data_IF_560559867265
#
_entry.id   IF_560559867265
#
_cell.length_a   1.000
_cell.length_b   1.000
_cell.length_c   1.000
_cell.angle_alpha   90.00
_cell.angle_beta   90.00
_cell.angle_gamma   90.00
#
_symmetry.space_group_name_H-M   'P 1'
#
loop_
_entity.id
_entity.type
_entity.pdbx_description
1 polymer ?
#
# COMPACT_ATOMS: atom_id res chain seq x y z
N UNK A 1 2.15 -2.51 36.88
CA UNK A 1 1.97 -2.18 35.41
C UNK A 1 1.28 -3.34 34.89
N UNK A 2 0.33 -3.35 34.41
CA UNK A 2 -1.18 -4.50 33.64
C UNK A 2 -0.39 -4.60 33.06
N UNK A 3 0.07 -6.24 33.09
CA UNK A 3 0.12 -7.00 31.93
C UNK A 3 -1.36 -7.39 30.79
N UNK A 4 -0.55 -6.02 30.08
CA UNK A 4 -1.32 -6.04 28.40
C UNK A 4 -1.09 -7.61 28.17
N UNK A 5 -2.33 -8.25 28.14
CA UNK A 5 -2.44 -10.13 27.31
C UNK A 5 -1.42 -9.36 25.92
N UNK A 6 -0.15 -10.28 25.94
CA UNK A 6 0.83 -10.23 24.70
C UNK A 6 -0.50 -11.11 23.44
N UNK A 7 -1.53 -10.70 22.52
CA UNK A 7 -2.46 -11.42 22.11
C UNK A 7 -1.64 -11.94 21.31
N UNK A 8 -1.06 -12.86 21.04
CA UNK A 8 -0.90 -14.18 20.32
C UNK A 8 -1.54 -13.57 18.65
N UNK A 9 -0.58 -13.24 17.54
CA UNK A 9 -1.30 -13.40 16.63
C UNK A 9 -1.43 -14.45 15.97
N UNK A 10 -1.66 -14.74 14.66
CA UNK A 10 -1.73 -15.80 14.17
C UNK A 10 -1.45 -15.52 12.52
N UNK A 11 0.20 -15.65 11.93
CA UNK A 11 -0.32 -15.31 10.40
C UNK A 11 -0.25 -16.26 9.16
N UNK A 12 -1.08 -16.18 8.21
CA UNK A 12 -0.69 -17.22 7.32
C UNK A 12 -0.38 -16.59 6.24
N UNK A 13 0.77 -17.66 6.03
CA UNK A 13 1.76 -17.41 4.57
C UNK A 13 0.92 -18.37 4.06
N UNK A 14 0.54 -17.88 2.82
CA UNK A 14 -0.60 -18.69 1.82
C UNK A 14 -0.19 -17.66 0.32
N UNK A 15 -0.34 -18.50 -1.08
CA UNK A 15 -0.50 -18.31 -2.06
C UNK A 15 -1.42 -17.40 -2.69
N UNK A 16 -1.86 -16.66 -3.35
CA UNK A 16 -2.90 -15.91 -3.97
C UNK A 16 -3.53 -16.58 -4.77
N UNK A 17 -2.78 -17.39 -5.91
CA UNK A 17 -3.56 -18.54 -6.65
C UNK A 17 -2.63 -20.11 -6.57
N UNK A 18 -3.13 -20.63 -6.01
CA UNK A 18 -2.51 -21.93 -5.59
C UNK A 18 -1.85 -22.69 -6.53
N UNK A 19 -2.88 -23.03 -8.13
CA UNK A 19 -2.58 -23.35 -9.20
C UNK A 19 -0.98 -22.68 -9.92
N UNK A 20 -1.18 -21.34 -10.13
CA UNK A 20 -0.42 -20.36 -10.72
C UNK A 20 1.11 -20.06 -10.08
N UNK A 21 0.89 -20.23 -8.89
CA UNK A 21 2.13 -19.66 -7.97
C UNK A 21 2.89 -21.36 -7.68
N UNK A 22 2.70 -22.92 -7.79
CA UNK A 22 2.91 -23.91 -7.96
C UNK A 22 3.91 -23.81 -9.07
N UNK A 23 3.58 -23.25 -10.54
CA UNK A 23 4.11 -23.11 -11.60
C UNK A 23 5.26 -22.34 -12.00
N UNK A 24 5.50 -21.65 -10.99
CA UNK A 24 6.54 -20.13 -10.56
C UNK A 24 7.47 -21.10 -9.61
N UNK A 25 7.37 -22.22 -8.98
CA UNK A 25 8.08 -23.13 -8.31
C UNK A 25 7.60 -22.49 -6.72
N UNK A 26 7.14 -21.75 -6.60
CA UNK A 26 6.19 -21.84 -4.88
C UNK A 26 5.80 -23.18 -4.33
N UNK A 27 6.22 -24.19 -4.21
CA UNK A 27 5.83 -25.38 -3.84
C UNK A 27 5.69 -25.27 -2.32
N UNK A 28 4.51 -26.53 -2.19
CA UNK A 28 4.37 -26.71 -0.63
C UNK A 28 5.42 -26.48 0.71
N UNK A 29 6.80 -27.39 0.08
CA UNK A 29 7.89 -27.57 0.64
C UNK A 29 8.48 -26.11 0.94
N UNK A 30 8.20 -25.20 -0.40
CA UNK A 30 9.03 -24.04 -0.20
C UNK A 30 8.44 -23.40 1.21
N UNK A 31 6.76 -23.36 1.19
CA UNK A 31 6.12 -22.30 1.91
C UNK A 31 6.45 -22.60 3.01
N UNK A 32 6.33 -24.13 3.59
CA UNK A 32 6.78 -24.64 5.02
C UNK A 32 8.43 -24.32 5.57
N UNK A 33 9.05 -24.51 4.52
CA UNK A 33 10.58 -24.08 4.66
C UNK A 33 10.63 -22.92 5.17
N UNK A 34 9.42 -21.74 4.32
CA UNK A 34 10.20 -20.47 4.62
C UNK A 34 9.25 -19.90 5.87
N UNK A 35 8.22 -20.41 5.65
CA UNK A 35 7.04 -20.34 7.55
C UNK A 35 7.99 -20.35 8.78
N UNK A 36 9.17 -21.92 8.21
CA UNK A 36 9.50 -22.22 9.84
C UNK A 36 10.98 -21.21 10.19
N UNK A 37 11.15 -20.32 8.47
CA UNK A 37 12.56 -19.45 9.28
C UNK A 37 11.29 -17.92 9.64
N UNK A 38 10.15 -17.51 8.78
CA UNK A 38 9.67 -16.62 9.71
C UNK A 38 9.15 -16.98 11.01
N UNK A 39 9.00 -17.84 11.34
CA UNK A 39 8.57 -18.42 12.73
C UNK A 39 9.63 -18.15 13.26
N UNK A 40 10.66 -18.49 13.40
CA UNK A 40 12.08 -18.76 14.46
C UNK A 40 12.13 -16.90 14.42
N UNK A 41 12.49 -16.54 13.20
CA UNK A 41 12.54 -15.05 13.26
C UNK A 41 11.99 -13.89 14.48
N UNK A 42 10.65 -14.50 14.23
CA UNK A 42 9.59 -14.06 15.03
C UNK A 42 9.75 -13.91 16.36
N UNK A 43 10.24 -15.60 16.74
CA UNK A 43 10.46 -16.18 18.01
C UNK A 43 11.60 -15.62 18.90
N UNK A 44 12.93 -15.97 17.81
CA UNK A 44 14.05 -15.83 18.47
C UNK A 44 14.57 -14.26 18.52
N UNK A 45 14.46 -13.77 17.04
CA UNK A 45 14.84 -12.15 16.93
C UNK A 45 13.93 -11.31 17.08
N UNK A 46 12.78 -11.47 16.57
CA UNK A 46 11.77 -10.29 17.26
C UNK A 46 11.64 -10.08 17.98
N UNK A 47 10.55 -10.87 18.87
CA UNK A 47 10.14 -10.65 20.37
C UNK A 47 10.74 -10.27 21.20
N UNK A 48 11.80 -10.74 21.59
CA UNK A 48 13.02 -10.33 22.40
C UNK A 48 12.84 -8.52 22.68
N UNK A 49 13.21 -7.96 21.35
CA UNK A 49 13.23 -6.37 20.99
C UNK A 49 12.09 -5.71 21.10
N UNK A 50 11.19 -6.48 20.25
CA UNK A 50 10.03 -5.23 20.09
C UNK A 50 8.30 -5.84 21.12
N UNK A 51 8.36 -6.86 21.95
CA UNK A 51 7.30 -7.38 22.53
C UNK A 51 7.11 -7.74 21.97
N UNK A 52 7.00 -8.27 20.69
CA UNK A 52 5.37 -8.75 19.92
C UNK A 52 5.45 -10.53 19.96
N UNK A 53 4.49 -11.38 19.30
CA UNK A 53 4.50 -12.44 19.42
C UNK A 53 3.70 -13.15 18.49
N UNK A 54 4.07 -13.85 17.42
CA UNK A 54 3.29 -14.34 16.17
C UNK A 54 3.74 -15.90 16.15
N UNK A 55 2.05 -16.71 15.76
CA UNK A 55 2.40 -18.19 15.03
C UNK A 55 2.46 -17.85 13.76
N UNK A 56 3.28 -18.49 12.84
CA UNK A 56 3.30 -18.16 11.59
C UNK A 56 3.36 -19.94 10.93
N UNK A 57 2.20 -19.77 9.90
CA UNK A 57 1.97 -21.27 9.37
C UNK A 57 1.60 -20.76 8.19
N UNK A 58 2.15 -22.06 7.46
CA UNK A 58 1.81 -22.58 5.69
C UNK A 58 0.43 -22.69 5.64
N UNK A 59 -0.24 -22.28 4.62
CA UNK A 59 -1.55 -22.62 3.67
C UNK A 59 -1.67 -22.72 2.42
N UNK A 60 -1.81 -23.79 1.85
CA UNK A 60 -1.99 -24.42 0.35
C UNK A 60 -2.86 -23.29 -0.46
N UNK A 61 -3.61 -22.56 -0.07
CA UNK A 61 -4.84 -21.46 -0.18
C UNK A 61 -5.63 -21.04 0.25
N UNK A 62 -6.23 -19.58 0.09
CA UNK A 62 -7.21 -18.74 0.70
C UNK A 62 -8.16 -19.53 1.51
N UNK A 63 -8.85 -20.29 0.87
CA UNK A 63 -10.29 -21.32 1.09
C UNK A 63 -9.61 -22.06 2.55
N UNK A 64 -8.37 -22.21 3.01
CA UNK A 64 -7.96 -22.96 3.85
C UNK A 64 -7.63 -22.08 5.22
N UNK A 65 -7.05 -20.66 4.64
CA UNK A 65 -7.06 -19.57 5.88
C UNK A 65 -8.51 -19.47 6.58
N UNK A 66 -8.29 -19.70 8.47
CA UNK A 66 -9.13 -19.34 9.03
C UNK A 66 -9.18 -18.03 9.72
N UNK A 67 -10.72 -17.72 9.36
CA UNK A 67 -10.69 -16.30 9.95
C UNK A 67 -9.83 -15.37 11.35
N UNK A 68 -9.19 -16.20 11.81
CA UNK A 68 -7.93 -15.58 12.82
C UNK A 68 -6.70 -15.24 12.45
N UNK A 69 -6.31 -15.66 11.52
CA UNK A 69 -5.31 -15.57 10.85
C UNK A 69 -5.24 -13.97 10.57
N UNK A 70 -3.85 -13.25 10.55
CA UNK A 70 -3.38 -12.34 9.42
C UNK A 70 -3.12 -12.56 8.20
N UNK A 71 -3.38 -12.55 7.21
CA UNK A 71 -2.88 -13.10 5.71
C UNK A 71 -1.51 -12.23 5.89
N UNK A 72 -0.68 -13.28 5.49
CA UNK A 72 0.30 -12.75 4.24
C UNK A 72 -0.04 -13.54 2.89
N UNK A 73 -0.19 -12.54 1.65
CA UNK A 73 -0.27 -12.96 0.97
C UNK A 73 0.96 -13.00 -0.20
N UNK A 74 1.47 -14.41 -0.64
CA UNK A 74 2.36 -14.40 -2.06
C UNK A 74 1.40 -14.02 -2.52
N UNK A 75 1.69 -12.77 -4.09
CA UNK A 75 1.36 -13.25 -5.68
C UNK A 75 2.00 -13.37 -5.83
N UNK A 76 1.55 -13.66 -7.62
CA UNK A 76 2.54 -14.41 -8.67
C UNK A 76 3.25 -13.47 -9.14
N UNK A 77 4.41 -13.38 -9.69
CA UNK A 77 5.17 -12.28 -10.53
C UNK A 77 4.20 -11.64 -11.47
N UNK A 78 3.49 -12.17 -12.14
CA UNK A 78 2.90 -11.50 -13.42
C UNK A 78 1.58 -10.67 -13.66
N UNK A 79 1.38 -9.47 -14.26
CA UNK A 79 0.75 -8.18 -14.72
C UNK A 79 0.02 -7.85 -13.29
N UNK A 80 0.42 -7.82 -12.42
CA UNK A 80 -0.32 -7.23 -11.11
C UNK A 80 0.58 -5.90 -10.99
N UNK A 81 -0.25 -4.62 -11.02
CA UNK A 81 0.59 -3.16 -11.20
C UNK A 81 0.94 -2.90 -9.66
N UNK A 82 1.92 -4.30 -9.02
CA UNK A 82 2.47 -3.76 -7.90
C UNK A 82 3.65 -2.73 -8.02
N UNK A 83 3.44 -1.90 -7.22
CA UNK A 83 4.85 -0.68 -7.65
C UNK A 83 5.59 -0.72 -6.38
N UNK A 84 5.60 -1.52 -5.83
CA UNK A 84 6.57 -2.20 -4.66
C UNK A 84 6.37 -3.72 -4.55
N UNK A 85 7.50 -4.20 -3.96
CA UNK A 85 7.68 -5.63 -4.17
C UNK A 85 7.11 -6.69 -2.71
N UNK A 86 6.66 -5.47 -2.03
CA UNK A 86 5.58 -5.81 -1.00
C UNK A 86 4.49 -4.47 0.03
N UNK A 87 3.39 -4.51 0.16
CA UNK A 87 3.53 -3.57 1.53
C UNK A 87 2.10 -4.48 2.31
N UNK A 88 2.22 -3.90 3.55
CA UNK A 88 0.85 -4.54 4.62
C UNK A 88 0.02 -3.78 4.60
N UNK A 89 -1.45 -3.51 4.60
CA UNK A 89 -3.03 -2.95 4.44
C UNK A 89 -3.28 -2.81 5.78
N UNK A 90 -4.70 -2.63 5.62
CA UNK A 90 -5.82 -3.00 6.78
C UNK A 90 -7.28 -3.54 5.76
N UNK A 91 -7.40 -4.39 5.64
CA UNK A 91 -8.81 -5.02 5.24
C UNK A 91 -9.89 -4.98 6.31
N UNK A 92 -10.94 -3.83 5.85
CA UNK A 92 -11.63 -4.43 6.71
C UNK A 92 -11.55 -4.26 8.09
N UNK A 93 -10.43 -3.01 8.55
CA UNK A 93 -9.86 -3.21 9.71
C UNK A 93 -8.55 -4.10 10.24
N UNK A 94 -8.72 -4.79 9.56
CA UNK A 94 -7.94 -6.15 9.60
C UNK A 94 -6.19 -5.78 9.04
N UNK A 95 -5.13 -6.27 9.62
CA UNK A 95 -3.78 -6.10 9.20
C UNK A 95 -3.36 -7.55 8.58
N UNK A 96 -3.37 -7.39 7.07
CA UNK A 96 -2.18 -8.28 6.26
C UNK A 96 -1.53 -7.55 5.50
N UNK A 97 -0.53 -8.73 4.76
CA UNK A 97 0.05 -8.09 3.40
C UNK A 97 0.71 -8.93 2.11
N UNK A 98 0.93 -8.16 1.23
CA UNK A 98 0.69 -8.62 0.27
C UNK A 98 2.15 -8.75 -0.40
N UNK A 99 2.75 -9.71 -0.80
CA UNK A 99 4.15 -10.11 -1.31
C UNK A 99 4.08 -10.36 -2.59
N UNK A 100 5.21 -9.88 -3.64
CA UNK A 100 5.04 -10.79 -4.96
C UNK A 100 6.15 -11.13 -4.49
N UNK A 101 5.90 -12.46 -5.35
CA UNK A 101 6.75 -13.90 -6.02
C UNK A 101 7.78 -13.18 -6.96
N UNK A 102 9.07 -13.58 -6.53
CA UNK A 102 10.24 -13.42 -7.50
C UNK A 102 11.59 -13.51 -6.53
N UNK A 103 12.36 -12.86 -7.27
CA UNK A 103 14.20 -12.87 -6.26
C UNK A 103 13.66 -12.17 -5.43
N UNK A 104 14.47 -12.61 -4.00
CA UNK A 104 14.38 -11.93 -2.75
C UNK A 104 12.85 -11.69 -2.40
N UNK A 105 11.81 -12.14 -2.87
CA UNK A 105 10.61 -12.85 -1.96
C UNK A 105 10.07 -12.67 -0.39
N UNK A 106 11.78 -13.77 0.02
CA UNK A 106 11.42 -14.14 1.57
C UNK A 106 11.88 -13.17 1.91
N UNK A 107 12.96 -12.36 1.50
CA UNK A 107 13.13 -10.63 2.29
C UNK A 107 11.70 -9.98 2.58
N UNK A 108 11.43 -9.62 1.80
CA UNK A 108 9.88 -8.86 1.53
C UNK A 108 8.73 -9.46 2.14
N UNK A 109 9.08 -10.87 2.28
CA UNK A 109 7.87 -11.74 3.38
C UNK A 109 7.64 -11.17 4.62
N UNK A 110 9.51 -11.88 4.70
CA UNK A 110 10.03 -11.46 6.19
C UNK A 110 9.71 -9.55 6.45
N UNK A 111 9.92 -8.56 6.09
CA UNK A 111 9.87 -7.17 6.04
C UNK A 111 8.33 -7.19 6.16
N UNK A 112 7.34 -7.24 5.76
CA UNK A 112 6.15 -6.72 5.77
C UNK A 112 5.89 -7.91 7.27
N UNK A 113 5.72 -9.37 7.52
CA UNK A 113 5.66 -9.58 8.68
C UNK A 113 6.20 -8.84 9.96
N UNK A 114 7.47 -8.55 10.11
CA UNK A 114 7.66 -7.65 10.79
C UNK A 114 7.19 -6.38 11.23
N UNK A 115 6.97 -5.42 10.06
CA UNK A 115 6.35 -4.02 10.61
C UNK A 115 4.70 -4.32 10.59
N UNK A 116 3.92 -5.64 10.16
CA UNK A 116 2.98 -5.98 10.74
C UNK A 116 3.07 -6.44 11.67
N UNK A 117 3.73 -6.62 12.42
CA UNK A 117 3.31 -6.99 13.79
C UNK A 117 4.17 -6.55 14.91
N UNK A 118 4.44 -5.27 14.14
CA UNK A 118 5.27 -4.48 15.44
C UNK A 118 4.04 -3.21 15.27
N UNK A 119 3.49 -3.13 13.84
CA UNK A 119 2.14 -1.96 14.37
C UNK A 119 1.29 -2.65 12.82
N UNK A 120 0.46 -3.23 13.92
CA UNK A 120 -0.68 -3.94 12.57
C UNK A 120 -1.42 -3.07 12.17
N UNK A 121 -1.35 -1.56 12.82
CA UNK A 121 -2.24 -0.82 11.98
C UNK A 121 -1.76 0.24 11.01
N UNK A 122 -0.34 0.60 11.14
CA UNK A 122 0.49 1.27 10.21
C UNK A 122 0.35 2.90 11.03
N UNK A 123 0.00 2.59 12.31
CA UNK A 123 -0.59 4.42 12.84
C UNK A 123 0.32 4.65 13.96
N UNK A 124 1.00 3.72 14.02
CA UNK A 124 2.32 3.79 15.46
C UNK A 124 3.44 4.78 15.13
N UNK A 125 3.51 5.56 16.51
CA UNK A 125 4.67 6.70 16.14
C UNK A 125 5.79 6.77 17.21
N UNK A 126 6.94 7.14 16.99
CA UNK A 126 7.85 7.63 17.78
C UNK A 126 8.78 8.76 17.75
N UNK A 127 8.46 9.37 18.83
CA UNK A 127 9.03 10.83 18.81
C UNK A 127 10.65 10.56 19.15
N UNK A 128 10.95 11.76 17.61
CA UNK A 128 12.66 11.79 17.99
C UNK A 128 13.08 12.97 17.35
N UNK A 129 14.44 13.55 17.49
CA UNK A 129 14.72 15.03 16.74
C UNK A 129 15.14 14.17 15.16
N UNK A 130 14.78 15.74 14.87
CA UNK A 130 13.96 15.77 13.23
C UNK A 130 15.89 16.02 12.40
N UNK A 131 15.49 15.43 11.26
CA UNK A 131 16.73 15.15 10.08
C UNK A 131 17.03 16.46 10.15
N UNK A 132 15.62 17.00 9.94
CA UNK A 132 16.08 18.35 9.89
C UNK A 132 16.33 19.39 10.65
N UNK A 133 17.10 19.65 11.68
CA UNK A 133 17.37 20.96 13.17
C UNK A 133 16.26 21.78 13.10
N UNK A 134 15.93 22.51 12.09
CA UNK A 134 15.32 23.34 12.28
C UNK A 134 14.10 22.82 12.84
N UNK A 135 13.26 22.11 12.44
CA UNK A 135 12.12 21.17 12.90
C UNK A 135 11.47 20.83 14.35
N UNK A 136 12.94 20.60 14.91
CA UNK A 136 12.94 20.14 16.66
C UNK A 136 12.76 19.03 16.78
N UNK A 137 11.44 18.41 17.29
CA UNK A 137 11.04 17.20 17.76
C UNK A 137 10.25 16.82 16.82
N UNK A 138 9.86 15.68 16.00
CA UNK A 138 8.67 15.20 15.37
C UNK A 138 8.31 13.94 15.65
N UNK A 139 7.55 13.39 14.62
CA UNK A 139 7.12 12.00 14.98
C UNK A 139 7.41 10.94 13.78
N UNK A 140 8.33 10.45 13.94
CA UNK A 140 8.00 9.11 13.30
C UNK A 140 7.48 8.01 13.32
N UNK A 141 6.56 7.88 11.53
CA UNK A 141 6.36 6.78 11.71
C UNK A 141 6.93 5.51 12.10
N UNK A 142 6.45 4.37 12.47
CA UNK A 142 7.20 3.39 12.77
C UNK A 142 7.17 2.33 11.60
N UNK A 143 8.13 1.83 10.85
CA UNK A 143 8.33 1.44 9.94
C UNK A 143 9.81 0.82 10.02
N UNK A 144 9.94 -0.68 10.97
CA UNK A 144 11.05 -0.90 11.20
C UNK A 144 11.99 -1.64 10.44
N UNK A 145 11.52 -2.02 9.29
CA UNK A 145 12.33 -2.86 8.34
C UNK A 145 12.92 -1.61 7.42
N UNK A 146 11.86 -0.21 6.80
CA UNK A 146 12.27 0.30 5.67
C UNK A 146 13.59 1.01 6.10
N UNK A 147 14.27 1.48 7.63
CA UNK A 147 15.31 2.20 7.71
C UNK A 147 16.86 1.43 7.21
N UNK A 148 16.90 0.42 6.97
CA UNK A 148 17.30 -0.86 6.79
C UNK A 148 17.26 -1.64 5.13
N UNK A 149 16.36 -1.34 4.82
CA UNK A 149 15.91 -1.87 4.18
C UNK A 149 17.02 -3.38 2.86
N UNK A 150 18.55 -2.37 2.70
CA UNK A 150 19.43 -2.91 2.28
C UNK A 150 20.40 -4.20 2.92
N UNK A 151 19.76 -4.35 4.29
CA UNK A 151 20.36 -5.55 5.37
C UNK A 151 19.15 -6.40 5.35
N UNK A 152 19.80 -7.61 5.11
CA UNK A 152 19.57 -8.76 5.17
C UNK A 152 20.48 -9.83 5.96
N UNK A 153 19.89 -11.05 7.03
CA UNK A 153 20.46 -12.22 7.06
C UNK A 153 20.03 -13.36 6.81
N UNK A 154 20.48 -14.47 7.18
CA UNK A 154 19.86 -15.81 6.85
C UNK A 154 19.34 -16.57 7.80
N UNK A 155 18.32 -17.10 7.87
CA UNK A 155 17.79 -18.28 8.98
C UNK A 155 17.69 -19.25 8.00
N UNK A 156 18.45 -20.63 8.48
CA UNK A 156 18.38 -21.93 7.65
C UNK A 156 18.13 -22.05 6.27
N UNK A 157 19.48 -21.10 6.14
CA UNK A 157 19.52 -20.78 4.13
C UNK A 157 18.23 -20.07 3.57
N UNK A 158 17.41 -19.35 4.46
CA UNK A 158 16.18 -18.72 3.93
C UNK A 158 16.77 -17.23 4.06
N UNK A 159 17.20 -16.20 3.15
CA UNK A 159 17.24 -14.80 3.19
C UNK A 159 15.56 -14.28 4.23
N UNK A 160 15.79 -13.27 4.88
CA UNK A 160 15.34 -12.66 5.82
C UNK A 160 15.49 -10.58 6.04
N UNK A 161 14.70 -9.99 5.90
CA UNK A 161 14.96 -8.79 6.65
C UNK A 161 15.36 -8.41 7.57
N UNK A 162 16.78 -7.37 8.30
CA UNK A 162 16.72 -6.72 9.45
C UNK A 162 15.86 -5.89 9.81
N UNK A 163 16.11 -5.31 11.22
CA UNK A 163 14.99 -4.35 11.45
C UNK A 163 15.67 -3.79 12.45
N UNK A 164 15.00 -2.65 12.29
CA UNK A 164 15.07 -1.37 13.95
C UNK A 164 14.95 -1.70 14.97
N UNK A 165 16.12 -1.16 16.24
CA UNK A 165 15.15 -1.08 17.38
C UNK A 165 14.61 -0.43 17.99
N UNK A 166 13.51 -0.53 19.19
CA UNK A 166 12.99 0.95 19.74
C UNK A 166 14.56 1.63 19.83
N UNK A 167 15.40 1.53 20.02
CA UNK A 167 16.82 2.41 20.58
C UNK A 167 17.21 3.51 18.98
N UNK A 168 16.52 2.78 18.29
CA UNK A 168 16.74 3.67 16.54
C UNK A 168 16.57 4.85 16.74
N UNK A 169 14.95 5.19 17.24
CA UNK A 169 14.00 6.20 17.37
C UNK A 169 14.72 7.40 18.56
N UNK A 170 15.48 7.04 19.48
CA UNK A 170 15.91 7.28 20.58
C UNK A 170 16.76 8.48 20.57
N UNK A 171 16.99 9.54 21.69
CA UNK A 171 17.77 10.93 21.35
C UNK A 171 19.25 9.97 21.29
N UNK A 172 19.89 10.45 20.91
CA UNK A 172 21.27 9.76 21.03
C UNK A 172 21.92 9.88 22.35
N UNK A 173 21.76 10.76 23.24
CA UNK A 173 21.98 10.94 24.73
C UNK A 173 21.58 9.93 25.55
N UNK A 174 20.29 9.09 25.24
CA UNK A 174 19.54 7.62 25.94
C UNK A 174 19.80 6.40 25.11
N UNK A 175 20.04 6.35 23.88
CA UNK A 175 20.29 4.93 23.43
C UNK A 175 21.64 4.83 23.14
N UNK A 176 22.26 3.66 23.84
CA UNK A 176 23.73 2.87 23.21
C UNK A 176 22.69 1.75 22.85
N UNK A 177 23.27 1.55 21.30
CA UNK A 177 22.55 0.59 20.41
C UNK A 177 22.49 -0.85 21.24
N UNK A 178 21.77 -1.80 20.45
CA UNK A 178 22.22 -2.02 19.04
C UNK A 178 20.84 -1.24 17.84
N UNK A 179 21.17 -0.58 17.19
CA UNK A 179 19.99 0.40 16.39
C UNK A 179 19.23 -0.63 15.62
N UNK A 180 20.15 -1.26 14.60
CA UNK A 180 19.15 -2.40 14.31
C UNK A 180 19.78 -3.80 14.74
N UNK A 181 18.72 -5.07 14.62
CA UNK A 181 18.90 -6.31 15.28
C UNK A 181 20.77 -6.61 14.44
N UNK A 182 20.59 -6.65 13.18
CA UNK A 182 21.75 -7.28 12.85
C UNK A 182 23.32 -6.06 13.26
N UNK A 183 22.74 -4.96 13.51
CA UNK A 183 23.74 -4.02 13.97
C UNK A 183 24.92 -2.81 12.47
N UNK A 184 23.87 -3.32 11.67
CA UNK A 184 23.90 -2.85 10.20
C UNK A 184 23.61 -1.12 10.44
N UNK A 185 22.52 -0.57 11.80
CA UNK A 185 22.17 0.90 11.82
C UNK A 185 23.72 1.38 13.48
N UNK A 186 24.90 1.61 12.93
CA UNK A 186 25.20 2.42 13.96
C UNK A 186 25.27 3.90 14.67
N UNK A 187 24.11 4.05 14.16
CA UNK A 187 23.84 5.60 14.76
C UNK A 187 22.26 5.76 14.64
N UNK A 188 21.57 6.13 15.83
CA UNK A 188 20.16 6.66 15.83
C UNK A 188 19.53 6.73 14.56
N UNK A 189 18.36 6.97 14.01
CA UNK A 189 18.23 8.01 12.16
C UNK A 189 18.76 7.19 11.36
N UNK A 190 20.19 6.24 11.46
CA UNK A 190 20.80 6.20 10.31
C UNK A 190 19.64 5.47 9.46
N UNK A 191 19.54 6.13 7.60
CA UNK A 191 18.99 5.27 6.37
C UNK A 191 20.27 4.46 6.16
N UNK A 192 20.33 3.22 5.75
CA UNK A 192 20.47 2.12 4.83
C UNK A 192 20.22 3.00 3.51
N UNK A 193 21.58 2.21 2.52
CA UNK A 193 20.92 2.41 0.69
C UNK A 193 19.65 1.95 0.52
N UNK A 194 19.03 2.58 -0.17
CA UNK A 194 17.36 2.28 -0.46
C UNK A 194 16.67 2.35 0.48
N UNK A 195 16.87 2.18 1.69
CA UNK A 195 16.07 2.32 2.50
C UNK A 195 15.50 4.05 3.04
N UNK A 196 14.41 3.83 3.78
CA UNK A 196 13.75 5.57 4.19
C UNK A 196 12.97 5.39 5.06
N UNK A 197 12.63 6.50 5.66
CA UNK A 197 11.53 7.07 6.80
C UNK A 197 10.87 8.21 6.67
N UNK A 198 9.66 8.13 7.05
CA UNK A 198 8.82 8.78 7.37
C UNK A 198 8.43 9.63 8.45
N UNK A 199 8.05 10.94 8.69
CA UNK A 199 7.74 11.90 9.67
C UNK A 199 6.58 13.06 9.31
N UNK A 200 6.06 13.10 10.75
CA UNK A 200 5.23 14.48 10.97
C UNK A 200 5.90 15.31 11.99
N UNK A 201 5.83 16.74 11.25
CA UNK A 201 6.09 17.64 12.27
C UNK A 201 5.54 18.01 13.39
N UNK A 202 5.28 18.72 14.44
CA UNK A 202 4.75 18.90 15.82
C UNK A 202 4.70 21.16 15.36
N UNK A 203 4.03 21.45 14.89
CA UNK A 203 3.39 22.94 14.92
C UNK A 203 5.10 23.85 14.89
N UNK A 204 5.42 23.60 13.30
CA UNK A 204 6.15 24.34 12.85
C UNK A 204 5.80 24.91 11.97
N UNK A 205 6.50 26.08 11.05
CA UNK A 205 6.04 27.15 9.88
C UNK A 205 5.93 26.23 8.77
N UNK A 206 6.92 25.19 8.91
CA UNK A 206 6.99 24.11 7.98
C UNK A 206 6.06 22.96 7.88
N UNK A 207 4.60 23.03 8.31
CA UNK A 207 4.24 21.83 9.04
C UNK A 207 3.60 21.05 8.00
N UNK A 208 3.99 19.55 7.85
CA UNK A 208 3.74 18.38 7.33
C UNK A 208 4.03 17.31 7.47
N UNK A 209 4.16 16.27 6.44
CA UNK A 209 4.83 14.83 6.12
C UNK A 209 5.84 15.21 5.61
N UNK A 210 7.02 14.37 6.00
CA UNK A 210 8.17 14.19 5.56
C UNK A 210 8.44 13.27 5.21
N UNK A 211 9.58 12.76 4.16
CA UNK A 211 10.23 11.72 4.01
C UNK A 211 11.80 11.96 3.84
N UNK A 212 12.36 11.24 3.91
CA UNK A 212 14.25 11.12 3.76
C UNK A 212 13.87 9.59 2.95
N UNK A 213 15.06 9.45 1.90
CA UNK A 213 14.98 8.29 0.94
C UNK A 213 16.57 8.29 0.97
N UNK A 214 17.08 7.13 1.20
CA UNK A 214 18.59 6.95 0.86
C UNK A 214 18.57 6.25 -0.94
N UNK A 215 19.30 7.37 -1.48
CA UNK A 215 19.24 6.89 -3.09
C UNK A 215 20.14 5.58 -2.91
N UNK A 216 19.68 4.81 -4.33
CA UNK A 216 20.78 3.69 -4.50
C UNK A 216 22.17 4.41 -5.19
N UNK A 217 23.19 3.91 -4.93
CA UNK A 217 24.74 3.86 -4.82
C UNK A 217 25.46 5.21 -3.82
N UNK A 218 24.06 5.45 -2.67
CA UNK A 218 24.38 6.60 -2.14
C UNK A 218 25.10 6.56 -0.38
N UNK A 219 25.74 5.30 -0.72
CA UNK A 219 26.49 4.36 0.47
C UNK A 219 27.77 4.58 0.30
N UNK A 220 28.83 5.02 -0.96
CA UNK A 220 30.00 5.53 -0.71
C UNK A 220 30.74 4.76 -0.26
N UNK A 221 32.37 4.41 -0.45
CA UNK A 221 33.46 3.74 0.02
C UNK A 221 33.00 3.64 1.46
N UNK A 222 32.32 4.25 2.16
CA UNK A 222 32.44 4.36 3.65
C UNK A 222 31.61 3.48 4.18
N UNK A 223 30.49 2.54 3.53
CA UNK A 223 29.65 1.46 3.75
C UNK A 223 28.31 1.98 4.70
N UNK A 224 28.11 3.50 4.59
CA UNK A 224 26.91 4.37 5.44
C UNK A 224 26.38 5.51 4.44
N UNK A 225 25.76 5.37 4.47
CA UNK A 225 24.75 7.11 3.93
C UNK A 225 24.48 7.96 4.31
N UNK A 226 25.27 9.21 4.24
CA UNK A 226 25.50 10.69 5.14
C UNK A 226 24.09 11.33 4.95
N UNK A 227 23.84 11.94 5.99
CA UNK A 227 22.44 12.77 6.31
C UNK A 227 22.80 13.90 4.31
N UNK A 228 23.41 14.57 4.48
CA UNK A 228 23.64 15.51 3.03
C UNK A 228 23.47 14.65 1.79
N UNK A 229 23.74 13.31 1.81
CA UNK A 229 22.96 12.24 0.44
C UNK A 229 21.94 11.60 0.91
N UNK A 230 21.15 11.97 1.86
CA UNK A 230 19.41 12.02 1.66
C UNK A 230 18.60 12.79 0.55
N UNK A 231 17.71 12.28 0.29
CA UNK A 231 16.39 13.16 -0.36
C UNK A 231 15.47 13.16 0.43
N UNK A 232 15.44 14.17 1.06
CA UNK A 232 14.77 15.11 2.18
C UNK A 232 13.46 15.72 1.32
N UNK A 233 12.18 15.66 1.59
CA UNK A 233 11.40 16.40 0.67
C UNK A 233 9.80 16.17 1.22
N UNK A 234 9.23 17.40 1.83
CA UNK A 234 7.69 17.04 1.90
C UNK A 234 7.01 16.64 1.16
N UNK A 235 6.10 15.51 1.62
CA UNK A 235 5.32 14.71 0.89
C UNK A 235 3.72 15.19 0.66
N UNK A 236 3.01 15.89 1.74
CA UNK A 236 2.19 16.48 2.10
C UNK A 236 1.93 17.95 3.04
N UNK A 237 0.74 18.46 3.53
CA UNK A 237 -0.05 18.91 4.67
C UNK A 237 0.18 17.60 5.77
N UNK A 238 -0.15 17.89 6.99
CA UNK A 238 -0.06 16.95 7.65
C UNK A 238 -1.38 16.53 8.19
N UNK A 239 -1.80 15.00 8.15
CA UNK A 239 -3.53 14.49 8.09
C UNK A 239 -3.94 14.88 9.67
N UNK A 240 -4.95 14.57 9.77
CA UNK A 240 -5.03 14.29 11.26
C UNK A 240 -4.80 12.95 11.59
N UNK A 241 -4.40 11.60 10.99
CA UNK A 241 -4.05 10.31 11.44
C UNK A 241 -2.90 10.52 10.21
N UNK A 242 -1.69 10.23 10.81
CA UNK A 242 -0.64 9.61 9.78
C UNK A 242 -0.49 8.22 9.97
N UNK A 243 -0.59 7.53 9.09
CA UNK A 243 -0.77 6.48 8.57
C UNK A 243 -0.04 5.56 7.34
N UNK A 244 0.65 4.41 7.47
CA UNK A 244 1.13 3.52 6.44
C UNK A 244 0.09 3.95 4.95
N UNK A 245 -0.95 3.27 5.23
CA UNK A 245 -1.72 3.21 4.12
C UNK A 245 -1.87 5.01 3.73
N UNK A 246 -1.86 5.70 4.04
CA UNK A 246 -1.88 7.31 4.02
C UNK A 246 -0.38 7.93 2.98
N UNK A 247 0.85 7.00 3.56
CA UNK A 247 2.01 7.37 3.08
C UNK A 247 2.16 6.79 1.79
N UNK A 248 1.49 5.39 1.49
CA UNK A 248 2.02 4.74 0.19
C UNK A 248 0.52 5.69 -0.64
N UNK A 249 -0.40 6.49 -0.77
CA UNK A 249 -1.48 7.33 -1.27
C UNK A 249 -0.66 8.48 -1.51
N UNK A 250 0.30 8.95 -0.91
CA UNK A 250 0.84 10.16 -1.13
C UNK A 250 2.28 10.09 -1.28
N UNK A 251 3.02 9.28 -2.51
CA UNK A 251 4.17 8.79 -2.43
C UNK A 251 4.80 9.91 -2.86
N UNK A 252 6.27 10.60 -2.06
CA UNK A 252 6.81 11.33 -2.83
C UNK A 252 7.56 10.27 -3.89
N UNK A 253 8.07 9.32 -3.79
CA UNK A 253 8.43 8.05 -4.28
C UNK A 253 7.89 6.74 -4.99
N UNK A 254 7.00 6.19 -4.07
CA UNK A 254 6.57 4.59 -4.13
C UNK A 254 4.87 4.71 -4.32
N UNK A 255 4.52 5.08 -5.74
CA UNK A 255 2.95 4.87 -5.95
C UNK A 255 1.90 4.09 -5.69
N UNK A 256 1.11 3.92 -4.99
CA UNK A 256 0.29 3.50 -4.38
C UNK A 256 -1.12 3.87 -4.55
N UNK A 257 -2.39 3.02 -4.86
CA UNK A 257 -3.51 3.50 -4.87
C UNK A 257 -3.92 3.39 -3.87
N UNK A 258 -4.55 4.50 -2.70
CA UNK A 258 -5.08 4.01 -1.26
C UNK A 258 -6.34 4.00 -1.65
N UNK A 259 -7.12 3.16 -1.06
CA UNK A 259 -8.95 2.93 -0.81
C UNK A 259 -9.40 2.47 0.64
N UNK A 260 -9.78 3.13 1.15
CA UNK A 260 -10.56 2.42 2.46
C UNK A 260 -11.78 1.71 1.99
N UNK A 261 -11.20 -0.01 2.41
CA UNK A 261 -12.01 -1.04 2.20
C UNK A 261 -13.32 -1.28 3.04
N UNK A 262 -14.58 -1.16 2.49
CA UNK A 262 -15.48 -1.89 3.40
C UNK A 262 -15.70 -2.82 4.92
N UNK A 263 -16.39 -2.97 5.89
CA UNK A 263 -16.07 -3.82 6.83
C UNK A 263 -17.22 -4.74 6.27
N UNK A 264 -17.01 -5.81 6.33
CA UNK A 264 -18.39 -7.27 6.61
C UNK A 264 -17.69 -7.72 7.90
N UNK A 265 -18.77 -8.11 7.93
CA UNK A 265 -18.64 -9.08 9.92
C UNK A 265 -18.39 -10.39 9.20
N UNK A 266 -17.75 -11.49 10.30
CA UNK A 266 -16.62 -12.19 9.94
C UNK A 266 -17.86 -13.68 10.23
N UNK A 267 -17.58 -14.13 9.93
CA UNK A 267 -18.17 -15.72 9.78
C UNK A 267 -17.56 -16.14 10.87
N UNK A 268 -18.36 -17.00 12.16
CA UNK A 268 -17.89 -17.76 13.03
C UNK A 268 -16.95 -19.33 12.71
N UNK A 269 -16.01 -19.43 13.10
CA UNK A 269 -15.23 -20.58 12.35
C UNK A 269 -15.83 -21.84 12.62
N UNK A 270 -14.79 -22.36 11.34
CA UNK A 270 -15.52 -23.69 10.11
C UNK A 270 -14.68 -23.37 9.10
N UNK A 271 -14.76 -24.82 7.87
CA UNK A 271 -14.27 -24.66 6.74
C UNK A 271 -15.32 -23.79 5.92
N UNK A 272 -17.14 -23.64 5.99
CA UNK A 272 -17.57 -22.76 5.40
C UNK A 272 -17.16 -21.34 5.54
N UNK A 273 -16.60 -21.04 6.96
CA UNK A 273 -16.18 -19.60 7.26
C UNK A 273 -14.74 -19.20 6.95
N UNK A 274 -13.66 -20.58 6.38
CA UNK A 274 -12.36 -20.48 5.98
C UNK A 274 -12.58 -20.17 4.30
N UNK A 275 -13.11 -20.78 3.49
CA UNK A 275 -13.71 -20.64 2.49
C UNK A 275 -14.35 -19.12 2.25
N UNK A 276 -15.15 -18.49 2.98
CA UNK A 276 -15.55 -17.14 2.77
C UNK A 276 -14.83 -15.93 3.04
N UNK A 277 -13.76 -16.72 4.12
CA UNK A 277 -12.94 -15.52 4.66
C UNK A 277 -11.94 -15.64 3.09
N UNK A 278 -11.47 -17.04 2.60
CA UNK A 278 -10.52 -16.80 1.62
C UNK A 278 -11.21 -15.65 0.43
N UNK A 279 -12.38 -15.81 -0.01
CA UNK A 279 -13.34 -15.04 -0.82
C UNK A 279 -12.73 -13.48 -0.92
N UNK A 280 -12.91 -13.41 0.61
CA UNK A 280 -13.14 -11.93 0.50
C UNK A 280 -12.06 -11.40 0.53
N UNK A 281 -10.72 -12.11 0.82
CA UNK A 281 -9.41 -11.92 0.62
C UNK A 281 -8.73 -11.39 -0.44
N UNK A 282 -9.77 -12.42 -1.74
CA UNK A 282 -9.27 -12.57 -3.07
C UNK A 282 -10.03 -11.59 -3.96
N UNK A 283 -11.02 -11.00 -3.32
CA UNK A 283 -12.35 -9.54 -3.55
C UNK A 283 -11.42 -8.59 -2.96
N UNK A 284 -10.36 -8.34 -2.38
CA UNK A 284 -10.10 -6.99 -1.67
C UNK A 284 -8.68 -7.12 -2.40
N UNK A 285 -7.47 -8.24 -2.27
CA UNK A 285 -6.42 -8.04 -2.90
C UNK A 285 -6.63 -7.75 -4.34
N UNK A 286 -7.46 -8.57 -5.00
CA UNK A 286 -7.71 -8.59 -6.54
C UNK A 286 -8.34 -6.64 -6.87
N UNK A 287 -8.54 -5.83 -5.91
CA UNK A 287 -8.98 -4.63 -6.07
C UNK A 287 -7.63 -3.58 -5.96
N UNK A 288 -6.79 -4.19 -4.80
CA UNK A 288 -5.49 -4.06 -4.58
C UNK A 288 -4.57 -3.54 -5.95
N UNK A 289 -4.35 -5.45 -6.46
CA UNK A 289 -3.93 -4.95 -7.80
C UNK A 289 -4.04 -5.42 -9.22
N UNK A 290 -5.42 -4.84 -8.99
CA UNK A 290 -6.36 -4.48 -10.28
C UNK A 290 -6.39 -3.39 -9.92
N UNK A 291 -6.54 -2.15 -9.61
CA UNK A 291 -7.42 -0.97 -9.48
C UNK A 291 -8.65 -0.93 -10.51
N UNK A 292 -9.76 -0.42 -10.27
CA UNK A 292 -10.73 -0.72 -11.04
C UNK A 292 -9.88 1.14 -11.58
N UNK A 293 -9.63 1.49 -12.72
CA UNK A 293 -9.55 2.86 -13.85
C UNK A 293 -10.22 3.75 -12.38
N UNK A 294 -9.70 5.09 -12.13
CA UNK A 294 -10.02 6.05 -11.57
C UNK A 294 -11.35 6.21 -12.22
N UNK A 295 -12.24 6.57 -11.11
CA UNK A 295 -13.77 7.27 -11.76
C UNK A 295 -13.27 8.75 -12.41
N UNK A 296 -14.00 8.96 -13.51
CA UNK A 296 -13.09 9.98 -14.06
C UNK A 296 -13.71 11.18 -13.35
N UNK A 297 -12.81 11.90 -13.55
CA UNK A 297 -13.01 13.25 -12.85
C UNK A 297 -13.86 14.37 -13.42
N UNK A 298 -13.94 15.30 -13.16
CA UNK A 298 -14.73 16.82 -13.68
C UNK A 298 -14.33 17.18 -14.32
N UNK A 299 -12.53 16.75 -14.75
CA UNK A 299 -11.80 17.45 -16.10
C UNK A 299 -12.04 16.44 -16.99
N UNK A 300 -11.71 15.10 -16.61
CA UNK A 300 -12.28 14.25 -17.64
C UNK A 300 -13.37 14.12 -18.67
N UNK A 301 -14.46 14.43 -17.70
CA UNK A 301 -15.98 15.01 -17.92
C UNK A 301 -15.66 15.76 -18.90
N UNK A 302 -15.12 16.94 -18.67
CA UNK A 302 -14.89 18.05 -19.65
C UNK A 302 -15.04 18.27 -21.20
N UNK A 303 -13.29 17.54 -20.47
CA UNK A 303 -12.14 16.70 -21.99
C UNK A 303 -12.74 16.25 -22.65
N UNK A 304 -13.60 15.14 -22.67
CA UNK A 304 -14.62 14.44 -23.54
C UNK A 304 -15.89 15.28 -24.10
N UNK A 305 -16.43 15.86 -23.37
CA UNK A 305 -17.53 16.67 -24.12
C UNK A 305 -16.58 18.01 -25.10
N UNK A 306 -16.08 18.22 -24.74
CA UNK A 306 -14.96 19.24 -25.17
C UNK A 306 -14.84 18.49 -26.94
N UNK A 307 -14.08 17.21 -26.70
CA UNK A 307 -13.98 16.65 -28.20
C UNK A 307 -15.42 16.07 -28.82
N UNK A 308 -15.89 16.27 -28.09
CA UNK A 308 -17.60 15.59 -28.92
C UNK A 308 -18.24 16.74 -29.03
N UNK A 309 -17.88 18.10 -28.87
CA UNK A 309 -18.01 19.59 -28.99
C UNK A 309 -17.05 19.54 -30.65
N UNK A 310 -16.42 19.44 -30.70
CA UNK A 310 -15.38 19.40 -31.88
C UNK A 310 -15.71 18.87 -32.90
N UNK A 311 -16.13 19.37 -34.18
CA UNK A 311 -16.68 19.09 -34.99
C UNK A 311 -15.36 17.90 -36.09
N UNK A 312 -14.69 18.38 -35.81
CA UNK A 312 -13.01 18.29 -36.53
C UNK A 312 -12.57 16.78 -35.60
N UNK A 313 -13.16 16.16 -34.44
CA UNK A 313 -12.76 15.44 -33.89
C UNK A 313 -13.69 14.00 -34.36
N UNK A 314 -13.78 14.28 -35.78
CA UNK A 314 -14.52 12.66 -35.94
C UNK A 314 -13.95 11.17 -36.19
N UNK A 315 -12.92 11.37 -35.65
CA UNK A 315 -12.17 9.72 -35.36
C UNK A 315 -12.20 9.48 -34.15
N UNK A 316 -12.10 10.56 -33.41
CA UNK A 316 -12.83 10.67 -32.14
C UNK A 316 -14.10 10.31 -30.99
N UNK A 317 -14.91 10.43 -31.92
CA UNK A 317 -16.12 10.86 -32.18
C UNK A 317 -16.58 9.20 -32.51
N UNK A 318 -15.96 9.12 -33.69
CA UNK A 318 -16.18 7.41 -34.04
C UNK A 318 -15.78 6.32 -32.72
N UNK A 319 -14.58 6.32 -32.33
CA UNK A 319 -13.55 5.59 -31.46
C UNK A 319 -15.12 6.01 -29.91
N UNK A 320 -15.57 6.54 -29.19
CA UNK A 320 -16.09 6.90 -28.24
C UNK A 320 -17.56 6.12 -28.33
N UNK A 321 -17.85 6.37 -29.69
CA UNK A 321 -19.61 5.73 -29.94
C UNK A 321 -19.25 4.64 -30.05
N UNK A 322 -18.32 3.91 -30.41
CA UNK A 322 -18.30 2.61 -30.50
C UNK A 322 -17.68 1.69 -28.72
N UNK A 323 -17.13 2.61 -27.96
CA UNK A 323 -16.94 1.83 -27.12
C UNK A 323 -16.37 3.54 -25.72
N UNK A 324 -17.30 3.82 -25.31
CA UNK A 324 -17.55 4.70 -24.26
C UNK A 324 -16.78 4.05 -23.13
N UNK A 325 -16.94 2.86 -23.03
CA UNK A 325 -16.67 2.73 -22.20
C UNK A 325 -15.11 2.18 -21.34
N UNK A 326 -14.69 2.64 -22.63
CA UNK A 326 -12.80 2.81 -22.73
C UNK A 326 -12.46 3.57 -21.56
N UNK A 327 -13.58 4.80 -21.58
CA UNK A 327 -12.98 6.05 -21.21
C UNK A 327 -13.83 6.84 -19.50
N UNK A 328 -15.25 5.30 -19.45
CA UNK A 328 -15.44 5.85 -17.86
C UNK A 328 -16.18 4.84 -17.33
N UNK A 329 -15.45 3.39 -17.99
CA UNK A 329 -15.24 2.24 -17.26
C UNK A 329 -15.99 1.75 -16.13
N UNK A 330 -17.19 2.15 -15.91
CA UNK A 330 -17.92 1.97 -14.72
C UNK A 330 -19.14 2.59 -14.21
N UNK A 331 -19.04 3.84 -14.69
CA UNK A 331 -19.87 5.15 -14.50
C UNK A 331 -21.64 5.11 -15.15
N UNK A 332 -21.97 3.47 -15.31
CA UNK A 332 -22.91 3.04 -15.51
C UNK A 332 -23.07 2.91 -17.16
N UNK A 333 -22.25 3.61 -17.76
CA UNK A 333 -22.24 3.45 -18.83
C UNK A 333 -20.97 2.37 -19.67
N UNK A 334 -21.90 0.88 -20.08
CA UNK A 334 -21.18 -0.02 -20.14
C UNK A 334 -21.38 -0.60 -21.87
N UNK A 335 -21.78 0.19 -22.74
CA UNK A 335 -22.48 -0.33 -24.01
C UNK A 335 -22.16 0.75 -24.75
N UNK A 336 -22.08 0.63 -26.11
CA UNK A 336 -22.04 1.21 -28.04
C UNK A 336 -23.11 2.14 -27.48
N UNK A 337 -23.19 3.23 -28.48
CA UNK A 337 -24.21 4.24 -28.15
C UNK A 337 -24.59 4.04 -29.45
N UNK A 338 -25.95 4.14 -29.42
CA UNK A 338 -27.01 3.77 -31.16
C UNK A 338 -26.42 4.76 -31.98
N UNK A 339 -26.52 6.01 -31.49
CA UNK A 339 -26.41 7.73 -32.13
C UNK A 339 -25.81 8.26 -31.18
N UNK A 340 -24.51 8.81 -31.05
CA UNK A 340 -24.26 10.52 -30.82
C UNK A 340 -24.78 11.82 -31.32
N UNK A 341 -25.14 12.25 -30.91
CA UNK A 341 -25.49 13.90 -30.26
C UNK A 341 -24.23 14.47 -31.57
N UNK A 342 -25.29 15.69 -32.33
CA UNK A 342 -23.90 16.48 -33.59
C UNK A 342 -23.06 16.95 -32.14
N UNK A 343 -22.52 17.41 -32.68
CA UNK A 343 -21.10 18.59 -32.60
C UNK A 343 -21.95 19.52 -31.62
N UNK A 344 -22.66 20.14 -32.33
CA UNK A 344 -23.11 21.59 -32.19
C UNK A 344 -24.16 21.54 -30.70
N UNK A 345 -24.82 20.32 -30.77
CA UNK A 345 -25.51 20.25 -29.30
C UNK A 345 -24.48 19.77 -28.11
N UNK A 346 -23.13 19.06 -28.45
CA UNK A 346 -22.25 18.97 -27.43
C UNK A 346 -21.94 20.55 -27.06
N UNK A 347 -21.63 21.39 -28.34
CA UNK A 347 -21.39 22.52 -27.57
C UNK A 347 -22.42 23.48 -26.39
N UNK A 348 -23.48 23.39 -26.57
CA UNK A 348 -24.36 23.75 -25.65
C UNK A 348 -23.94 22.91 -24.65
N UNK A 349 -23.94 21.96 -24.49
CA UNK A 349 -23.66 20.86 -23.19
C UNK A 349 -22.53 21.81 -22.40
N UNK A 350 -21.54 21.34 -23.31
CA UNK A 350 -20.42 22.11 -22.60
C UNK A 350 -20.17 23.21 -22.18
N UNK A 351 -21.12 24.50 -22.40
CA UNK A 351 -21.23 26.08 -21.97
C UNK A 351 -22.17 25.51 -20.49
N UNK A 352 -22.91 24.86 -20.60
CA UNK A 352 -23.86 24.56 -19.43
C UNK A 352 -22.89 24.07 -18.21
N UNK A 353 -21.63 23.17 -18.43
CA UNK A 353 -21.00 22.26 -17.27
C UNK A 353 -19.66 23.66 -17.40
N UNK A 354 -18.92 24.64 -17.97
CA UNK A 354 -18.52 25.54 -18.02
C UNK A 354 -18.75 26.65 -16.74
N UNK A 355 -20.10 26.57 -16.55
CA UNK A 355 -21.26 27.60 -16.13
C UNK A 355 -21.01 26.75 -14.52
N UNK A 356 -20.99 25.90 -14.02
CA UNK A 356 -21.43 25.08 -12.95
C UNK A 356 -22.43 24.13 -12.79
N UNK A 357 -23.18 24.22 -13.31
CA UNK A 357 -24.38 23.28 -13.71
C UNK A 357 -23.72 21.86 -13.21
N UNK A 358 -24.18 21.39 -12.55
CA UNK A 358 -24.06 19.67 -12.05
C UNK A 358 -25.89 18.90 -12.16
N UNK A 359 -25.09 18.11 -12.58
CA UNK A 359 -26.17 16.98 -13.20
C UNK A 359 -27.26 16.45 -12.05
N UNK A 360 -28.40 16.19 -12.50
CA UNK A 360 -29.47 15.54 -11.64
C UNK A 360 -30.59 16.47 -11.63
N UNK A 361 -31.73 15.73 -12.09
CA UNK A 361 -32.80 16.16 -12.11
C UNK A 361 -33.82 16.87 -13.02
N UNK A 362 -32.90 18.10 -13.55
CA UNK A 362 -33.63 19.42 -14.18
C UNK A 362 -32.94 19.61 -16.20
N UNK A 363 -32.62 18.29 -16.67
CA UNK A 363 -32.96 18.38 -18.27
C UNK A 363 -33.73 17.35 -18.77
N UNK A 364 -34.94 17.78 -18.07
CA UNK A 364 -36.35 16.58 -18.50
C UNK A 364 -36.74 17.47 -19.69
N UNK A 365 -36.65 18.74 -20.34
CA UNK A 365 -37.04 18.97 -21.21
C UNK A 365 -35.88 19.52 -22.76
N UNK A 366 -36.24 18.65 -23.65
CA UNK A 366 -35.35 19.07 -24.76
C UNK A 366 -33.95 18.60 -24.76
N UNK A 367 -33.89 17.26 -25.11
CA UNK A 367 -32.44 16.94 -25.78
C UNK A 367 -31.14 16.59 -24.72
N UNK A 368 -31.59 15.86 -23.11
CA UNK A 368 -30.13 15.50 -22.71
C UNK A 368 -29.47 14.52 -23.23
N UNK A 369 -28.21 14.31 -23.09
CA UNK A 369 -27.38 13.28 -23.70
C UNK A 369 -27.35 11.96 -22.93
N UNK A 370 -28.36 11.10 -23.35
CA UNK A 370 -28.59 9.95 -22.33
C UNK A 370 -27.63 9.62 -21.76
N UNK A 371 -26.44 9.77 -22.25
CA UNK A 371 -25.12 8.71 -21.23
C UNK A 371 -24.46 9.69 -20.35
N UNK A 372 -25.03 10.74 -20.54
CA UNK A 372 -24.26 12.20 -19.44
C UNK A 372 -24.97 12.09 -18.33
N UNK A 373 -26.39 11.20 -18.50
CA UNK A 373 -26.87 11.44 -17.17
C UNK A 373 -27.28 10.31 -16.17
N UNK A 374 -26.65 9.20 -16.98
CA UNK A 374 -26.10 7.82 -16.20
C UNK A 374 -24.60 7.73 -15.40
N UNK A 375 -23.98 9.10 -15.70
CA UNK A 375 -23.06 9.89 -15.17
C UNK A 375 -23.16 10.04 -13.59
N UNK A 376 -23.10 8.82 -12.26
CA UNK A 376 -23.34 9.34 -11.18
C UNK A 376 -22.08 10.48 -10.81
N UNK A 377 -22.24 11.59 -10.67
CA UNK A 377 -21.32 12.70 -10.03
C UNK A 377 -21.71 13.36 -8.56
#
# INVERSE_FOLDING_TARGET
>A
MDMIRMQLMQVALVPYNAEASRGEGLTEHVLVRVAAALQTQVIRDLSPVWGVSAVVSAFLSLDQVSPGYLPLVIVEGGNFTLTSQGFHFLAGGRPGAVVRHGDGWTVDASHELIEMLCDPTGTATAVGPSLRPEQGQVEYLIEVCDPCESSTYEIDGVPVSDFVTPTYYAPPDRGSGPFSFTGSCQTPLQILEEGYITWRTRASEDDGVWQALAPPGSSGSQGFVPIESLEIRRISDTPATLTRQWVDAHPAHVRLGARELSRPALPSAGEKAAARYGELLRTEIGLILNPPAPSPTWEDLLTVVRKLADPNETAYRTEFQRDPGAKFGRSGVISELQDLPSPERYQGVLQALEQGQRFGTDFSQEGSIEWLSKLAW
#
